data_IF_737278457845
#
_entry.id   IF_737278457845
#
_cell.length_a   1.000
_cell.length_b   1.000
_cell.length_c   1.000
_cell.angle_alpha   90.00
_cell.angle_beta   90.00
_cell.angle_gamma   90.00
#
_symmetry.space_group_name_H-M   'P 1'
#
loop_
_entity.id
_entity.type
_entity.pdbx_description
1 polymer ?
#
# COMPACT_ATOMS: atom_id res chain seq x y z
N UNK A 1 -16.09 2.22 14.36
CA UNK A 1 -14.88 1.78 14.24
C UNK A 1 -13.82 3.27 13.44
N UNK A 2 -12.60 3.02 14.24
CA UNK A 2 -11.93 3.96 14.09
C UNK A 2 -10.72 3.91 12.76
N UNK A 3 -10.83 2.66 12.50
CA UNK A 3 -9.94 2.12 11.60
C UNK A 3 -10.52 2.55 10.12
N UNK A 4 -11.53 2.46 10.38
CA UNK A 4 -12.60 2.74 8.71
C UNK A 4 -13.16 4.04 8.59
N UNK A 5 -13.28 5.01 9.51
CA UNK A 5 -13.18 6.66 9.70
C UNK A 5 -11.74 7.15 9.45
N UNK A 6 -11.25 7.18 9.90
CA UNK A 6 -9.92 7.44 10.03
C UNK A 6 -8.96 6.78 8.22
N UNK A 7 -9.45 5.92 7.61
CA UNK A 7 -8.74 5.66 6.27
C UNK A 7 -9.69 5.96 5.28
N UNK A 8 -10.88 6.16 5.25
CA UNK A 8 -11.60 7.21 4.49
C UNK A 8 -11.70 8.55 4.66
N UNK A 9 -11.25 8.98 5.13
CA UNK A 9 -11.17 10.75 5.79
C UNK A 9 -9.70 10.77 5.15
N UNK A 10 -8.63 10.32 5.22
CA UNK A 10 -7.19 10.34 4.59
C UNK A 10 -7.39 10.25 3.51
N UNK A 11 -8.63 9.07 2.68
CA UNK A 11 -8.77 8.44 1.60
C UNK A 11 -8.88 10.16 0.77
N UNK A 12 -10.25 10.68 1.29
CA UNK A 12 -10.58 11.75 1.25
C UNK A 12 -9.38 13.08 0.89
N UNK A 13 -8.59 13.26 2.00
CA UNK A 13 -7.76 14.06 1.89
C UNK A 13 -6.89 13.80 0.50
N UNK A 14 -6.57 13.12 0.71
CA UNK A 14 -5.92 12.46 -0.55
C UNK A 14 -6.32 12.90 -1.87
N UNK A 15 -7.66 12.87 -2.03
CA UNK A 15 -7.96 13.16 -3.27
C UNK A 15 -8.08 14.62 -3.97
N UNK A 16 -8.51 15.20 -2.58
CA UNK A 16 -8.60 16.57 -2.74
C UNK A 16 -7.37 17.69 -2.62
N UNK A 17 -6.13 16.85 -2.03
CA UNK A 17 -5.07 17.10 -2.34
C UNK A 17 -4.62 17.27 -4.01
N UNK A 18 -4.97 15.97 -4.17
CA UNK A 18 -4.76 15.50 -5.77
C UNK A 18 -4.74 16.52 -6.65
N UNK A 19 -6.48 16.99 -6.73
CA UNK A 19 -7.08 17.75 -7.34
C UNK A 19 -6.76 19.21 -7.64
N UNK A 20 -6.43 19.51 -6.44
CA UNK A 20 -6.21 20.75 -6.01
C UNK A 20 -5.24 21.66 -6.46
N UNK A 21 -3.76 20.09 -6.20
CA UNK A 21 -2.34 20.81 -5.99
C UNK A 21 -1.78 21.41 -7.45
N UNK A 22 -2.77 20.86 -8.87
CA UNK A 22 -2.13 21.54 -9.96
C UNK A 22 -2.51 23.36 -9.99
N UNK A 23 -3.05 24.02 -9.41
CA UNK A 23 -3.27 25.36 -9.25
C UNK A 23 -2.12 26.26 -8.18
N UNK A 24 -1.66 25.74 -7.54
CA UNK A 24 -0.51 25.82 -6.83
C UNK A 24 0.77 26.82 -7.78
N UNK A 25 1.81 27.39 -6.78
CA UNK A 25 2.48 28.11 -7.45
C UNK A 25 3.99 27.14 -7.31
N UNK A 26 3.69 25.55 -7.50
CA UNK A 26 4.81 25.10 -7.28
C UNK A 26 5.51 24.31 -8.77
N UNK A 27 6.85 24.04 -8.87
CA UNK A 27 7.28 23.94 -10.26
C UNK A 27 6.52 22.65 -10.45
N UNK A 28 5.97 21.80 -12.25
CA UNK A 28 5.48 20.53 -12.29
C UNK A 28 5.87 19.46 -11.76
N UNK A 29 7.53 19.73 -11.49
CA UNK A 29 8.10 18.20 -11.29
C UNK A 29 7.90 17.95 -9.96
N UNK A 30 7.37 19.50 -8.71
CA UNK A 30 7.21 19.32 -7.49
C UNK A 30 5.77 18.26 -7.29
N UNK A 31 4.71 19.17 -8.27
CA UNK A 31 3.50 18.75 -7.96
C UNK A 31 3.12 17.53 -8.68
N UNK A 32 4.37 17.11 -9.49
CA UNK A 32 3.99 15.68 -9.57
C UNK A 32 4.51 14.26 -8.64
N UNK A 33 5.63 15.09 -8.20
CA UNK A 33 6.06 14.07 -6.73
C UNK A 33 5.20 14.23 -5.79
N UNK A 34 4.56 15.29 -5.43
CA UNK A 34 3.49 15.61 -4.41
C UNK A 34 2.28 14.56 -4.28
N UNK A 35 1.76 14.90 -5.58
CA UNK A 35 0.90 13.99 -6.25
C UNK A 35 0.76 12.85 -5.88
N UNK A 36 2.20 11.59 -6.45
CA UNK A 36 2.30 10.32 -6.38
C UNK A 36 2.91 10.29 -5.01
N UNK A 37 2.80 11.17 -3.85
CA UNK A 37 3.09 10.98 -2.38
C UNK A 37 1.78 10.81 -1.83
N UNK A 38 0.90 11.63 -2.52
CA UNK A 38 -0.84 11.41 -1.93
C UNK A 38 -1.47 10.23 -2.28
N UNK A 39 -1.48 9.78 -3.65
CA UNK A 39 -1.36 8.89 -4.48
C UNK A 39 -0.63 7.35 -3.53
N UNK A 40 0.13 6.85 -3.57
CA UNK A 40 0.79 5.79 -2.48
C UNK A 40 0.32 6.24 -1.02
N UNK A 41 -0.38 7.03 0.05
CA UNK A 41 -0.54 7.40 1.02
C UNK A 41 -2.05 6.86 1.12
N UNK A 42 -2.69 7.40 -0.44
CA UNK A 42 -4.61 6.50 -0.40
C UNK A 42 -4.30 4.81 -0.90
N UNK A 43 -3.07 4.28 -1.45
CA UNK A 43 -3.10 3.04 -1.17
C UNK A 43 -2.70 2.13 -0.35
N UNK A 44 -1.81 3.08 0.81
CA UNK A 44 -1.96 3.05 2.14
C UNK A 44 -3.00 2.55 3.21
N UNK A 45 -3.41 3.41 2.86
CA UNK A 45 -5.02 3.59 3.69
C UNK A 45 -6.06 2.30 3.17
N UNK A 46 -5.86 2.30 1.95
CA UNK A 46 -6.93 1.06 1.47
C UNK A 46 -5.87 -0.21 1.69
N UNK A 47 -4.67 -0.79 1.44
CA UNK A 47 -4.31 -1.84 2.27
C UNK A 47 -4.60 -1.88 3.70
N UNK A 48 -4.32 -0.87 4.47
CA UNK A 48 -5.20 -0.68 5.27
C UNK A 48 -6.22 -1.08 5.86
N UNK A 49 -7.70 -1.12 4.91
CA UNK A 49 -9.33 -1.64 5.48
C UNK A 49 -9.02 -2.84 4.70
N UNK A 50 -8.49 -3.28 3.63
CA UNK A 50 -8.38 -4.21 2.94
C UNK A 50 -7.93 -5.58 4.16
N UNK A 51 -6.87 -5.06 5.01
CA UNK A 51 -6.74 -6.10 5.76
C UNK A 51 -7.56 -6.18 7.32
N UNK A 52 -8.12 -5.13 7.45
CA UNK A 52 -9.45 -5.52 8.84
C UNK A 52 -10.51 -5.62 8.35
N UNK A 53 -10.71 -5.58 6.70
CA UNK A 53 -12.39 -5.52 6.30
C UNK A 53 -12.32 -6.38 5.38
N UNK A 54 -11.28 -7.06 4.40
CA UNK A 54 -11.21 -7.47 3.22
C UNK A 54 -11.67 -6.39 2.07
N UNK A 55 -12.44 -6.56 1.18
CA UNK A 55 -12.87 -5.74 -0.01
C UNK A 55 -13.94 -4.66 0.74
N UNK A 56 -13.64 -3.41 0.20
CA UNK A 56 -14.40 -2.38 0.54
C UNK A 56 -14.61 -1.48 -0.46
N UNK A 57 -15.47 -0.29 -0.33
CA UNK A 57 -15.72 0.28 -1.46
C UNK A 57 -14.90 1.26 -1.74
N UNK A 58 -14.14 1.17 -3.36
CA UNK A 58 -13.07 2.22 -3.82
C UNK A 58 -13.71 3.39 -4.50
N UNK A 59 -13.36 4.29 -3.85
CA UNK A 59 -14.12 5.53 -4.34
C UNK A 59 -13.31 5.94 -5.08
N UNK A 60 -11.99 5.56 -5.72
CA UNK A 60 -11.46 6.46 -6.87
C UNK A 60 -10.79 7.69 -6.57
N UNK A 61 -10.72 8.78 -7.46
CA UNK A 61 -10.95 10.11 -7.09
C UNK A 61 -11.83 10.91 -6.69
N UNK A 62 -13.08 10.21 -6.91
CA UNK A 62 -14.06 10.76 -6.25
C UNK A 62 -13.76 11.38 -5.14
N UNK A 63 -14.86 12.94 -4.77
CA UNK A 63 -14.71 13.52 -3.50
C UNK A 63 -16.26 13.86 -3.82
N UNK A 64 -16.51 13.43 -2.87
CA UNK A 64 -17.90 13.92 -2.19
C UNK A 64 -18.78 14.97 -1.71
N UNK A 65 -19.26 15.61 -2.15
CA UNK A 65 -19.94 16.48 -0.97
C UNK A 65 -21.07 16.17 -0.80
N UNK A 66 -21.69 17.00 0.31
CA UNK A 66 -22.62 16.64 1.92
C UNK A 66 -23.99 15.93 1.25
N UNK A 67 -24.39 16.26 -0.14
CA UNK A 67 -25.62 15.95 -0.95
C UNK A 67 -25.42 14.79 -2.10
N UNK A 68 -24.14 14.31 -2.15
CA UNK A 68 -23.68 13.57 -3.06
C UNK A 68 -24.08 12.02 -2.74
N UNK A 69 -24.70 11.12 -3.76
CA UNK A 69 -25.14 9.48 -3.48
C UNK A 69 -23.97 9.09 -3.44
N UNK A 70 -22.95 8.63 -2.35
CA UNK A 70 -22.38 8.01 -2.14
C UNK A 70 -22.13 6.35 -2.35
N UNK A 71 -20.96 5.76 -2.53
CA UNK A 71 -20.73 4.47 -3.64
C UNK A 71 -21.04 3.56 -2.06
N UNK A 72 -21.97 2.85 -1.63
CA UNK A 72 -22.24 2.21 -0.44
C UNK A 72 -21.86 0.41 -0.43
N UNK A 73 -21.52 0.19 -2.03
CA UNK A 73 -21.37 -1.87 -1.88
C UNK A 73 -19.73 -1.80 -1.98
N UNK A 74 -19.01 -2.37 -0.93
CA UNK A 74 -18.12 -3.34 -1.64
C UNK A 74 -17.68 -3.41 -2.35
N UNK A 75 -16.49 -3.09 -2.74
CA UNK A 75 -15.91 -3.77 -3.94
C UNK A 75 -15.25 -5.33 -3.57
N UNK A 76 -14.74 -6.25 -4.47
CA UNK A 76 -14.25 -7.63 -4.31
C UNK A 76 -12.60 -7.44 -3.01
N UNK A 77 -12.63 -8.11 -2.41
CA UNK A 77 -10.49 -8.15 -1.75
C UNK A 77 -10.06 -8.36 -3.58
N UNK A 78 -10.16 -8.83 -4.42
CA UNK A 78 -9.29 -9.05 -5.73
C UNK A 78 -9.45 -7.84 -6.25
N UNK A 79 -10.19 -6.67 -6.45
CA UNK A 79 -10.25 -5.43 -7.07
C UNK A 79 -9.66 -4.88 -5.54
N UNK A 80 -9.61 -4.69 -4.67
CA UNK A 80 -9.30 -4.10 -3.86
C UNK A 80 -7.43 -4.18 -4.06
N UNK A 81 -7.15 -5.58 -4.39
CA UNK A 81 -5.58 -5.76 -4.50
C UNK A 81 -5.12 -4.77 -5.96
N UNK A 82 -5.81 -5.24 -6.79
CA UNK A 82 -5.77 -4.37 -8.02
C UNK A 82 -5.48 -3.07 -8.07
N UNK A 83 -6.46 -2.87 -6.87
CA UNK A 83 -6.46 -0.92 -7.26
C UNK A 83 -4.94 -0.71 -6.77
N UNK A 84 -4.59 -1.16 -5.12
CA UNK A 84 -3.42 -1.00 -4.55
C UNK A 84 -2.50 -1.22 -5.07
N UNK A 85 -2.40 -1.94 -5.95
CA UNK A 85 -0.77 -2.70 -7.07
C UNK A 85 -1.03 -1.23 -8.00
N UNK A 86 -2.28 -0.57 -8.73
CA UNK A 86 -2.14 -0.28 -9.60
C UNK A 86 -1.64 0.98 -9.06
N UNK A 87 -2.21 1.47 -8.28
CA UNK A 87 -1.70 2.97 -7.55
C UNK A 87 -0.49 2.86 -6.61
N UNK A 88 0.27 2.16 -6.51
CA UNK A 88 1.71 2.13 -6.35
C UNK A 88 2.07 2.36 -7.12
N UNK A 89 2.42 1.55 -8.40
CA UNK A 89 2.59 1.42 -9.74
C UNK A 89 2.49 2.36 -10.14
N UNK A 90 1.73 3.61 -9.95
CA UNK A 90 1.49 4.89 -10.82
C UNK A 90 2.41 5.44 -9.81
N UNK A 91 2.59 5.64 -8.19
CA UNK A 91 3.36 6.79 -7.72
C UNK A 91 4.57 6.30 -7.72
N UNK A 92 4.81 5.62 -8.09
CA UNK A 92 6.51 4.82 -7.86
C UNK A 92 7.04 5.12 -9.11
N UNK A 93 6.70 5.48 -10.35
CA UNK A 93 7.23 6.50 -11.83
C UNK A 93 7.57 7.88 -11.19
N UNK A 94 7.13 8.33 -10.26
CA UNK A 94 7.41 9.64 -9.81
C UNK A 94 7.98 10.20 -8.24
N UNK A 95 8.29 9.04 -8.14
CA UNK A 95 8.82 9.16 -6.63
C UNK A 95 10.56 8.89 -7.07
N UNK A 96 11.47 9.32 -6.22
CA UNK A 96 12.59 8.97 -6.08
C UNK A 96 12.44 7.25 -5.31
N UNK A 97 13.69 6.90 -5.10
CA UNK A 97 14.01 5.51 -4.98
C UNK A 97 14.36 5.71 -3.15
N UNK A 98 14.62 6.38 -3.48
CA UNK A 98 14.68 7.09 -1.74
C UNK A 98 15.85 8.51 -1.23
N UNK A 99 14.73 8.94 -0.17
CA UNK A 99 14.95 10.48 0.32
C UNK A 99 16.23 10.10 1.02
N UNK A 100 16.94 11.00 1.27
CA UNK A 100 18.27 11.71 2.58
C UNK A 100 17.17 12.86 3.43
N UNK A 101 18.48 13.25 4.29
CA UNK A 101 18.46 14.16 5.14
C UNK A 101 16.88 14.22 6.11
N UNK A 102 16.73 15.80 5.64
CA UNK A 102 15.40 16.13 6.47
C UNK A 102 13.93 15.88 5.37
N UNK A 103 13.97 14.80 4.22
CA UNK A 103 13.12 14.49 3.23
C UNK A 103 12.82 12.57 3.92
N UNK A 104 13.74 12.21 5.34
CA UNK A 104 14.08 10.90 5.15
C UNK A 104 12.61 10.47 5.97
N UNK A 105 11.72 9.16 5.59
CA UNK A 105 10.38 8.65 5.95
C UNK A 105 9.10 9.25 5.15
N UNK A 106 9.71 10.15 3.88
CA UNK A 106 8.64 10.59 2.67
C UNK A 106 8.61 9.39 1.77
N UNK A 107 7.40 9.36 1.31
CA UNK A 107 7.07 8.01 0.49
C UNK A 107 8.26 7.78 -0.60
N UNK A 108 8.71 6.88 -1.22
CA UNK A 108 9.50 6.89 -1.97
C UNK A 108 9.27 5.50 -3.02
N UNK A 109 9.48 5.28 -4.30
CA UNK A 109 9.65 4.27 -5.27
C UNK A 109 9.42 2.75 -4.25
N UNK A 110 10.35 2.61 -3.15
CA UNK A 110 10.41 1.81 -2.46
C UNK A 110 9.71 1.22 -1.84
N UNK A 111 9.37 2.14 -1.12
CA UNK A 111 8.15 1.92 -0.12
C UNK A 111 6.44 1.50 -0.71
N UNK A 112 6.53 2.00 -2.39
CA UNK A 112 5.47 1.77 -3.07
C UNK A 112 5.67 0.10 -3.23
N UNK A 113 6.99 -0.63 -3.89
CA UNK A 113 6.87 -1.97 -4.15
C UNK A 113 6.92 -2.38 -3.09
N UNK A 114 7.41 -2.08 -1.49
CA UNK A 114 7.27 -2.81 -0.60
C UNK A 114 5.62 -3.13 -0.09
N UNK A 115 5.40 -2.15 -0.44
CA UNK A 115 3.34 -2.23 -0.31
C UNK A 115 3.21 -3.04 -1.39
N UNK A 116 3.41 -3.37 -2.52
CA UNK A 116 2.90 -4.10 -3.29
C UNK A 116 3.49 -5.76 -2.75
N UNK A 117 4.34 -5.83 -2.46
CA UNK A 117 5.02 -7.28 -1.77
C UNK A 117 4.63 -7.70 -1.05
N UNK A 118 4.07 -6.81 -0.15
CA UNK A 118 3.59 -7.04 1.11
C UNK A 118 2.03 -7.84 0.92
N UNK A 119 1.12 -6.95 -0.21
CA UNK A 119 0.21 -6.89 -0.14
C UNK A 119 -0.22 -8.43 -1.40
N UNK A 120 0.74 -8.98 -2.39
CA UNK A 120 0.69 -9.70 -3.02
C UNK A 120 0.62 -10.94 -2.19
N UNK A 121 1.83 -10.85 -1.02
CA UNK A 121 2.10 -12.04 -0.01
C UNK A 121 1.03 -12.20 0.88
N UNK A 122 -0.19 -11.22 1.11
CA UNK A 122 -0.77 -11.64 1.98
C UNK A 122 -2.00 -12.25 1.03
N UNK A 123 -2.54 -12.14 -0.70
CA UNK A 123 -3.30 -12.37 -1.05
C UNK A 123 -2.83 -13.60 -1.72
N UNK A 124 -1.44 -14.08 -1.77
CA UNK A 124 -1.43 -15.38 -2.40
C UNK A 124 -1.46 -16.87 -0.50
N UNK A 125 -1.34 -16.05 0.11
CA UNK A 125 -1.65 -17.21 1.80
C UNK A 125 -2.48 -17.95 1.55
N UNK A 126 -2.71 -18.92 2.72
CA UNK A 126 -3.94 -19.57 2.86
C UNK A 126 -4.98 -18.98 3.18
N UNK A 127 -4.92 -18.25 4.26
CA UNK A 127 -6.07 -17.50 4.39
C UNK A 127 -6.66 -16.69 3.44
N UNK A 128 -6.38 -16.20 2.00
CA UNK A 128 -6.70 -15.10 1.27
C UNK A 128 -6.84 -15.95 -0.13
N UNK A 129 -6.21 -17.28 -0.30
CA UNK A 129 -5.84 -17.50 -1.65
C UNK A 129 -6.93 -18.96 -1.56
N UNK A 130 -8.28 -18.71 -2.00
CA UNK A 130 -9.38 -19.96 -1.85
C UNK A 130 -9.47 -20.49 -0.44
N UNK A 131 -9.60 -19.54 0.74
CA UNK A 131 -9.55 -19.80 2.27
C UNK A 131 -11.55 -20.65 2.37
N UNK A 132 -12.17 -20.82 2.73
CA UNK A 132 -13.55 -20.94 3.36
C UNK A 132 -13.25 -20.76 4.80
N UNK A 133 -12.22 -19.70 5.49
CA UNK A 133 -12.47 -18.70 6.53
C UNK A 133 -13.99 -18.11 6.04
N UNK A 134 -14.49 -17.59 7.36
CA UNK A 134 -15.96 -16.93 7.36
C UNK A 134 -16.78 -17.63 6.66
N UNK A 135 -17.01 -18.40 5.91
CA UNK A 135 -18.06 -18.53 5.20
C UNK A 135 -19.31 -19.02 6.24
N UNK A 136 -18.54 -19.93 7.13
CA UNK A 136 -19.89 -19.89 8.46
C UNK A 136 -20.92 -19.01 9.01
N UNK A 137 -19.96 -17.70 8.75
CA UNK A 137 -20.65 -16.61 9.20
C UNK A 137 -21.52 -15.86 8.28
N UNK A 138 -21.69 -16.61 7.21
CA UNK A 138 -22.36 -15.84 5.92
C UNK A 138 -21.42 -14.69 5.14
N UNK A 139 -20.60 -14.22 5.06
CA UNK A 139 -19.72 -13.50 4.73
C UNK A 139 -19.57 -14.14 2.80
N UNK A 140 -19.75 -13.46 1.87
CA UNK A 140 -19.40 -13.81 0.67
C UNK A 140 -18.00 -13.84 0.61
N UNK A 141 -17.62 -15.07 0.20
CA UNK A 141 -16.60 -15.49 -0.24
C UNK A 141 -15.59 -14.54 -0.88
N UNK A 142 -15.91 -13.22 -2.23
CA UNK A 142 -15.38 -12.84 -2.65
C UNK A 142 -14.63 -11.30 -2.12
N UNK A 143 -15.61 -11.05 -0.87
CA UNK A 143 -14.67 -9.89 -0.16
C UNK A 143 -13.97 -10.07 1.05
N UNK A 144 -14.09 -11.66 1.01
CA UNK A 144 -13.06 -11.85 2.29
C UNK A 144 -11.88 -12.30 1.79
N UNK A 145 -11.76 -12.83 0.49
CA UNK A 145 -10.98 -13.33 -0.32
C UNK A 145 -10.94 -13.34 -1.61
N UNK A 146 -10.29 -14.65 -2.42
CA UNK A 146 -10.68 -15.14 -3.50
C UNK A 146 -11.53 -16.55 -3.40
N UNK A 147 -12.39 -16.57 -3.72
CA UNK A 147 -12.96 -17.69 -4.09
C UNK A 147 -12.55 -18.74 -4.11
N UNK A 148 -11.37 -19.32 -5.15
CA UNK A 148 -10.87 -20.40 -5.11
C UNK A 148 -8.98 -20.34 -5.32
N UNK A 149 -8.56 -21.47 -4.84
CA UNK A 149 -7.10 -21.58 -4.68
C UNK A 149 -6.53 -21.45 -6.38
N UNK A 150 -5.53 -19.77 -6.20
CA UNK A 150 -4.45 -20.79 -7.42
C UNK A 150 -3.01 -20.08 -6.81
N UNK A 151 -2.36 -20.95 -7.82
CA UNK A 151 -0.91 -21.29 -6.99
C UNK A 151 -0.23 -19.92 -8.00
N UNK A 152 -0.64 -19.53 -9.06
CA UNK A 152 0.12 -18.28 -9.84
C UNK A 152 0.11 -17.08 -8.90
N UNK A 153 -0.80 -16.86 -7.76
CA UNK A 153 -0.58 -15.86 -6.70
C UNK A 153 0.45 -15.90 -6.30
N UNK A 154 0.97 -17.13 -5.87
CA UNK A 154 2.49 -16.79 -5.52
C UNK A 154 4.00 -16.86 -6.08
N UNK A 155 3.59 -16.90 -7.51
CA UNK A 155 4.76 -16.36 -8.23
C UNK A 155 4.66 -15.03 -8.15
N UNK A 156 3.01 -14.37 -8.28
CA UNK A 156 2.75 -12.92 -8.55
C UNK A 156 3.78 -12.54 -7.23
N UNK A 157 3.40 -12.96 -5.92
CA UNK A 157 4.25 -12.71 -4.43
C UNK A 157 5.79 -11.94 -4.88
N UNK A 158 6.17 -13.58 -5.53
CA UNK A 158 7.47 -13.74 -5.28
C UNK A 158 7.89 -12.57 -6.40
N UNK A 159 7.52 -12.24 -7.25
CA UNK A 159 8.23 -11.25 -8.53
C UNK A 159 7.72 -10.52 -7.72
N UNK A 160 6.93 -9.99 -7.15
CA UNK A 160 6.73 -8.18 -6.60
C UNK A 160 8.02 -8.14 -5.29
N UNK A 161 8.41 -9.36 -4.48
CA UNK A 161 10.22 -9.63 -3.56
C UNK A 161 10.64 -9.18 -4.55
N UNK A 162 10.70 -9.82 -5.40
CA UNK A 162 12.16 -9.80 -6.41
C UNK A 162 12.65 -8.05 -7.27
N UNK A 163 11.44 -7.67 -7.46
CA UNK A 163 10.95 -6.16 -7.65
C UNK A 163 11.62 -5.41 -6.63
N UNK A 164 11.74 -5.47 -5.25
CA UNK A 164 12.30 -5.06 -3.87
C UNK A 164 13.91 -4.83 -4.39
N UNK A 165 14.44 -6.50 -4.69
CA UNK A 165 15.68 -6.80 -3.99
C UNK A 165 16.64 -6.28 -5.51
N UNK A 166 15.78 -6.04 -6.61
CA UNK A 166 16.06 -5.67 -7.97
C UNK A 166 16.52 -4.49 -7.90
N UNK A 167 15.75 -3.76 -7.37
CA UNK A 167 16.18 -2.30 -6.65
C UNK A 167 17.32 -1.84 -6.50
N UNK A 168 18.41 -2.68 -5.95
CA UNK A 168 19.52 -2.58 -5.36
C UNK A 168 20.17 -1.40 -4.37
N UNK A 169 18.68 -0.50 -3.90
CA UNK A 169 18.79 0.51 -2.77
C UNK A 169 18.94 0.12 -1.27
N UNK A 170 18.52 -1.30 -1.30
CA UNK A 170 18.11 -1.28 -0.06
C UNK A 170 18.64 -2.75 0.65
N UNK A 171 19.49 -3.01 1.63
CA UNK A 171 20.35 -4.32 2.12
C UNK A 171 19.57 -4.78 3.58
N UNK A 172 20.03 -6.32 3.28
CA UNK A 172 19.37 -6.57 5.08
C UNK A 172 20.55 -5.90 6.03
N UNK A 173 20.08 -5.13 6.91
CA UNK A 173 21.17 -5.36 8.18
C UNK A 173 21.85 -6.30 9.04
N UNK A 174 22.74 -6.39 8.59
CA UNK A 174 23.36 -7.55 9.31
C UNK A 174 24.18 -6.21 10.57
N UNK A 175 23.78 -6.53 11.56
CA UNK A 175 24.89 -6.51 12.43
C UNK A 175 25.83 -7.59 12.89
N UNK A 176 26.75 -7.90 12.73
CA UNK A 176 27.59 -8.99 13.07
C UNK A 176 28.05 -8.87 14.00
N UNK A 177 26.99 -9.45 14.94
CA UNK A 177 26.91 -9.67 16.19
C UNK A 177 28.16 -10.48 16.74
N UNK A 178 29.90 -10.48 16.70
CA UNK A 178 30.80 -11.07 17.23
C UNK A 178 30.14 -11.44 18.36
N UNK A 179 30.39 -12.60 18.63
CA UNK A 179 30.27 -13.70 20.02
C UNK A 179 31.70 -13.00 20.79
N UNK A 180 32.10 -12.16 20.47
CA UNK A 180 33.30 -11.50 21.27
C UNK A 180 33.44 -10.40 22.23
N UNK A 181 33.28 -10.27 22.86
CA UNK A 181 33.25 -8.93 24.27
C UNK A 181 33.84 -8.00 24.12
N UNK A 182 34.28 -8.05 23.20
CA UNK A 182 35.57 -7.12 22.75
C UNK A 182 34.99 -5.75 21.79
N UNK A 183 33.70 -6.76 20.54
CA UNK A 183 32.95 -5.31 19.97
C UNK A 183 31.67 -4.62 20.77
N UNK A 184 31.81 -4.66 22.13
CA UNK A 184 30.45 -4.40 22.81
C UNK A 184 30.42 -2.81 22.84
N UNK A 185 32.29 -2.63 22.77
CA UNK A 185 33.01 -1.17 23.21
C UNK A 185 33.16 0.07 21.98
N UNK A 186 32.66 -0.63 21.09
CA UNK A 186 32.90 0.32 20.08
C UNK A 186 31.92 0.94 19.27
N UNK A 187 30.73 1.27 20.01
CA UNK A 187 29.33 1.90 19.36
C UNK A 187 29.93 3.73 19.97
N UNK A 188 29.75 4.59 19.08
CA UNK A 188 30.18 5.93 19.38
C UNK A 188 28.76 6.29 19.77
N UNK A 189 28.50 6.87 20.65
CA UNK A 189 27.17 7.81 20.84
C UNK A 189 26.62 8.41 20.07
#
# INVERSE_FOLDING_TARGET
DDVWKIAYVNIRRANVFMKYVDGSPLTESIKRQYKAEARFLRAWYYAMLLRHYGGVPLIGDNIYEIDDEMKTSRDTYADCVEYIVSECKQAARDLPNKFRGINTGRATAGACNGLISRVRLYEASKLFNGSNFGISAGFPKELIGHPEYNKERWKTAVDAALDVIRMNTFAIYSNHICNDDTDRKGSPE
#
